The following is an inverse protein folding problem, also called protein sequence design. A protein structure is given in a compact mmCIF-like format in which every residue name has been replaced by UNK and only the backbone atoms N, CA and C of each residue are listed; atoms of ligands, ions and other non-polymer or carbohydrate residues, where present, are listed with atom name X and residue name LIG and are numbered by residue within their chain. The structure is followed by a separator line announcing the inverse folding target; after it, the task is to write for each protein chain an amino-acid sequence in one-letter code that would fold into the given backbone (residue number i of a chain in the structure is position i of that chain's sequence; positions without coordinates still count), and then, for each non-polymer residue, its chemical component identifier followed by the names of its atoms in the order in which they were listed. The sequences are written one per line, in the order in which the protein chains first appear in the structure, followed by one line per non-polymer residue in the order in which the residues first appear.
data_IF_283037608721
#
_entry.id   IF_283037608721
#
_cell.length_a   1.000
_cell.length_b   1.000
_cell.length_c   1.000
_cell.angle_alpha   90.00
_cell.angle_beta   90.00
_cell.angle_gamma   90.00
#
_symmetry.space_group_name_H-M   'P 1'
#
loop_
_entity.id
_entity.type
_entity.pdbx_description
1 polymer ?
#
# COMPACT_ATOMS: atom_id res chain seq x y z
N UNK A 1 31.55 -2.93 -19.73
CA UNK A 1 29.91 -3.08 -18.97
C UNK A 1 30.05 -2.93 -17.68
N UNK A 2 29.13 -2.32 -16.95
CA UNK A 2 28.74 -2.15 -15.55
C UNK A 2 27.59 -2.62 -15.28
N UNK A 3 27.18 -3.31 -13.90
CA UNK A 3 26.35 -4.24 -13.19
C UNK A 3 25.82 -3.00 -12.24
N UNK A 4 24.23 -2.21 -12.04
CA UNK A 4 24.14 -1.70 -11.32
C UNK A 4 23.87 -2.02 -9.78
N UNK A 5 24.75 -1.73 -8.46
CA UNK A 5 24.61 -2.13 -8.02
C UNK A 5 24.09 -0.86 -6.67
N UNK A 6 22.90 -0.56 -6.60
CA UNK A 6 22.29 0.77 -5.45
C UNK A 6 22.54 2.04 -6.12
N UNK A 7 23.31 2.78 -5.99
CA UNK A 7 23.46 3.89 -6.93
C UNK A 7 25.07 3.82 -7.18
N UNK A 8 25.81 3.01 -7.72
CA UNK A 8 27.15 2.42 -7.83
C UNK A 8 27.01 1.43 -8.95
N UNK A 9 28.15 0.99 -9.71
CA UNK A 9 28.13 -0.13 -10.12
C UNK A 9 29.38 -0.80 -9.84
N UNK A 10 29.23 -2.15 -10.75
CA UNK A 10 30.21 -3.32 -10.13
C UNK A 10 30.76 -3.30 -11.86
N UNK A 11 31.84 -3.48 -12.00
CA UNK A 11 32.44 -4.01 -13.09
C UNK A 11 32.65 -4.86 -13.36
N UNK A 12 31.87 -5.97 -14.89
CA UNK A 12 31.85 -6.82 -15.55
C UNK A 12 33.27 -7.33 -16.12
N UNK A 13 33.69 -7.88 -15.59
CA UNK A 13 35.44 -8.42 -16.03
C UNK A 13 35.50 -9.52 -17.54
N UNK A 14 34.25 -10.14 -17.18
CA UNK A 14 34.58 -11.23 -18.16
C UNK A 14 33.76 -11.54 -19.36
N UNK A 15 34.06 -12.04 -20.36
CA UNK A 15 33.71 -11.61 -21.97
C UNK A 15 31.71 -12.37 -21.38
N UNK A 16 31.63 -11.18 -22.68
CA UNK A 16 29.91 -11.34 -22.69
C UNK A 16 29.59 -11.89 -23.95
N UNK A 17 30.64 -13.13 -24.49
CA UNK A 17 30.07 -13.96 -25.38
C UNK A 17 28.85 -15.03 -24.86
N UNK A 18 27.56 -14.99 -25.68
CA UNK A 18 26.59 -15.44 -24.71
C UNK A 18 25.65 -15.11 -23.27
N UNK A 19 25.99 -13.95 -23.06
CA UNK A 19 24.83 -13.16 -22.24
C UNK A 19 24.12 -12.39 -22.99
N UNK A 20 23.12 -12.35 -22.72
CA UNK A 20 21.97 -11.67 -23.01
C UNK A 20 21.66 -10.45 -21.76
N UNK A 21 21.39 -9.40 -22.38
CA UNK A 21 21.09 -8.15 -21.33
C UNK A 21 19.95 -8.12 -21.82
N UNK A 22 18.87 -8.37 -20.47
CA UNK A 22 17.35 -7.97 -20.37
C UNK A 22 17.65 -6.78 -20.31
N UNK A 23 16.91 -5.68 -20.89
CA UNK A 23 16.54 -4.23 -20.56
C UNK A 23 14.93 -3.98 -20.25
N UNK A 24 14.37 -3.41 -19.92
CA UNK A 24 13.13 -3.12 -19.63
C UNK A 24 12.71 -2.11 -20.44
N UNK A 25 11.56 -2.56 -21.02
CA UNK A 25 10.67 -1.32 -22.21
C UNK A 25 9.90 -0.37 -21.79
N UNK A 26 10.33 -0.28 -20.29
CA UNK A 26 9.03 0.70 -19.24
C UNK A 26 9.28 1.82 -19.43
N UNK A 27 10.78 2.01 -20.19
CA UNK A 27 11.30 3.72 -20.23
C UNK A 27 10.57 3.57 -21.70
N UNK A 28 10.08 3.61 -22.59
CA UNK A 28 9.27 3.64 -23.67
C UNK A 28 7.45 4.07 -23.07
N UNK A 29 7.18 3.89 -22.18
CA UNK A 29 5.93 4.11 -21.84
C UNK A 29 5.94 5.42 -21.58
N UNK A 30 4.92 6.34 -21.98
CA UNK A 30 4.99 7.72 -21.96
C UNK A 30 3.66 7.75 -21.41
N UNK A 31 3.40 8.17 -20.09
CA UNK A 31 1.92 8.64 -19.22
C UNK A 31 1.89 10.17 -20.32
N UNK A 32 0.48 9.43 -20.74
CA UNK A 32 -0.63 10.69 -21.73
C UNK A 32 -1.42 11.62 -20.30
N UNK A 33 -1.56 11.30 -18.82
CA UNK A 33 -2.03 11.50 -17.80
C UNK A 33 -1.35 11.75 -16.74
N UNK A 34 -1.34 12.98 -16.08
CA UNK A 34 -0.87 13.15 -14.53
C UNK A 34 -1.22 11.90 -13.00
N UNK A 35 -0.18 11.45 -12.81
CA UNK A 35 -1.09 10.14 -11.47
C UNK A 35 -1.72 10.86 -10.99
N UNK A 36 -2.54 11.91 -10.60
CA UNK A 36 -3.85 12.01 -10.22
C UNK A 36 -5.05 11.78 -11.04
N UNK A 37 -4.97 11.67 -12.28
CA UNK A 37 -5.90 12.12 -13.43
C UNK A 37 -5.37 9.97 -13.45
N UNK A 38 -4.84 9.45 -13.57
CA UNK A 38 -4.72 8.31 -13.33
C UNK A 38 -5.69 7.54 -12.44
N UNK A 39 -5.61 7.78 -11.26
CA UNK A 39 -6.33 7.56 -10.26
C UNK A 39 -7.68 7.93 -9.72
N UNK A 40 -8.16 8.90 -10.40
CA UNK A 40 -9.29 9.24 -10.21
C UNK A 40 -9.97 8.62 -11.06
N UNK A 41 -9.53 7.98 -12.54
CA UNK A 41 -9.99 7.55 -14.07
C UNK A 41 -10.07 5.71 -13.06
N UNK A 42 -9.30 5.73 -12.27
CA UNK A 42 -9.36 3.93 -11.76
C UNK A 42 -10.40 3.81 -10.75
N UNK A 43 -10.77 4.65 -9.87
CA UNK A 43 -11.37 4.62 -8.88
C UNK A 43 -13.28 4.73 -9.66
N UNK A 44 -13.25 6.03 -10.37
CA UNK A 44 -14.18 6.58 -11.66
C UNK A 44 -15.03 4.63 -11.84
N UNK A 45 -13.82 4.09 -12.38
CA UNK A 45 -14.25 2.44 -13.06
C UNK A 45 -13.71 1.54 -12.30
N UNK A 46 -14.00 1.25 -11.22
CA UNK A 46 -13.56 -0.54 -10.61
C UNK A 46 -14.15 -0.92 -11.17
N UNK A 47 -13.05 -2.50 -11.26
CA UNK A 47 -13.07 -3.65 -12.41
C UNK A 47 -13.76 -4.49 -11.22
N UNK A 48 -15.39 -5.18 -11.56
CA UNK A 48 -16.17 -6.07 -11.32
C UNK A 48 -15.96 -5.84 -9.64
N UNK A 49 -16.63 -4.56 -9.32
CA UNK A 49 -16.62 -3.88 -7.83
C UNK A 49 -17.32 -2.40 -7.95
N UNK A 50 -18.33 -2.23 -7.08
CA UNK A 50 -18.63 -1.22 -6.95
C UNK A 50 -17.85 0.29 -6.78
N UNK A 51 -18.10 1.18 -6.26
CA UNK A 51 -16.86 2.62 -6.06
C UNK A 51 -16.96 2.13 -4.37
N UNK A 52 -15.86 2.88 -4.11
CA UNK A 52 -15.43 2.47 -2.74
C UNK A 52 -16.64 3.93 -2.04
N UNK A 53 -17.25 5.04 -2.83
CA UNK A 53 -17.82 5.84 -1.89
C UNK A 53 -19.00 4.70 -1.73
N UNK A 54 -19.65 3.69 -2.49
CA UNK A 54 -20.83 3.16 -2.51
C UNK A 54 -20.62 1.99 -1.67
N UNK A 55 -19.45 1.33 -1.37
CA UNK A 55 -19.07 0.60 -0.42
C UNK A 55 -18.75 1.10 0.91
N UNK A 56 -18.61 2.45 0.72
CA UNK A 56 -18.35 3.05 2.63
C UNK A 56 -20.12 3.45 2.94
N UNK A 57 -21.18 3.12 2.64
CA UNK A 57 -22.30 3.65 2.84
C UNK A 57 -22.59 2.91 3.61
N UNK A 58 -22.97 3.44 5.01
CA UNK A 58 -23.32 3.17 6.42
C UNK A 58 -22.25 2.05 7.15
N UNK A 59 -20.70 2.01 6.60
CA UNK A 59 -19.98 1.98 7.23
C UNK A 59 -19.62 2.86 8.19
N UNK A 60 -18.76 2.17 9.43
CA UNK A 60 -18.61 3.32 10.36
C UNK A 60 -17.44 3.40 10.64
N UNK A 61 -16.86 2.29 10.07
CA UNK A 61 -14.81 1.88 10.24
C UNK A 61 -14.47 1.62 8.92
N UNK A 62 -13.39 2.39 8.79
CA UNK A 62 -12.19 1.25 7.54
C UNK A 62 -11.50 1.25 7.54
N UNK A 63 -10.93 0.25 7.10
CA UNK A 63 -8.99 0.51 7.61
C UNK A 63 -8.92 0.05 6.14
N UNK A 64 -7.66 1.01 5.55
CA UNK A 64 -7.14 0.47 4.20
C UNK A 64 -5.54 0.32 5.03
N UNK A 65 -5.35 -0.94 4.29
CA UNK A 65 -3.85 -1.53 3.75
C UNK A 65 -2.85 -0.86 3.47
N UNK A 66 -1.70 -0.12 3.77
CA UNK A 66 -0.91 0.43 3.40
C UNK A 66 0.46 -0.61 3.32
N UNK A 67 1.16 -0.91 2.22
CA UNK A 67 2.68 -1.03 1.73
C UNK A 67 3.66 -0.38 3.13
N UNK A 68 4.33 -0.31 3.48
CA UNK A 68 5.81 -0.51 4.18
C UNK A 68 6.08 0.84 3.36
N UNK A 69 7.47 1.62 4.14
CA UNK A 69 8.73 2.19 3.52
C UNK A 69 9.54 1.30 2.24
N UNK A 70 9.59 -0.23 2.97
CA UNK A 70 10.51 -0.60 1.73
C UNK A 70 9.60 -0.78 0.50
N UNK A 71 8.32 -0.39 -0.04
CA UNK A 71 7.83 -0.66 -1.61
C UNK A 71 7.71 1.14 -1.90
N UNK A 72 7.98 1.40 -3.05
CA UNK A 72 7.80 2.48 -3.91
C UNK A 72 6.25 2.59 -4.55
N UNK A 73 5.40 1.93 -3.63
CA UNK A 73 3.79 2.68 -4.26
C UNK A 73 3.59 4.21 -3.73
N UNK A 74 3.00 4.50 -4.87
CA UNK A 74 2.72 6.08 -4.73
C UNK A 74 1.69 6.78 -3.35
N UNK A 75 1.52 6.33 -2.44
CA UNK A 75 0.50 6.33 -1.44
C UNK A 75 0.21 7.86 -1.40
N UNK A 76 0.92 8.77 -1.54
CA UNK A 76 0.73 10.48 -1.15
C UNK A 76 0.00 10.64 -2.71
N UNK A 77 -0.36 10.10 -3.70
CA UNK A 77 -1.64 10.53 -4.59
C UNK A 77 -2.10 9.60 -5.00
N UNK A 78 -2.24 8.12 -4.26
CA UNK A 78 -3.59 7.25 -3.83
C UNK A 78 -4.45 7.51 -2.72
N UNK A 79 -3.87 7.68 -1.84
CA UNK A 79 -4.70 7.48 -0.55
C UNK A 79 -5.61 8.71 -0.34
N UNK A 80 -5.32 10.10 -0.59
CA UNK A 80 -5.85 11.45 -0.54
C UNK A 80 -7.44 11.19 -1.38
N UNK A 81 -7.25 10.26 -2.42
CA UNK A 81 -8.28 10.58 -3.26
C UNK A 81 -9.56 9.03 -2.59
N UNK A 82 -8.88 7.89 -2.07
CA UNK A 82 -9.91 6.93 -1.48
C UNK A 82 -10.38 8.12 -0.14
N UNK A 83 -9.99 8.17 0.71
CA UNK A 83 -10.00 8.98 2.01
C UNK A 83 -11.37 9.99 1.65
N UNK A 84 -11.09 10.73 0.23
CA UNK A 84 -12.42 11.69 -0.25
C UNK A 84 -13.54 10.51 -0.29
N UNK A 85 -14.01 9.65 -1.44
CA UNK A 85 -14.41 8.68 -1.41
C UNK A 85 -15.32 8.01 -0.56
N UNK A 86 -14.62 7.16 0.54
CA UNK A 86 -14.80 6.99 1.62
C UNK A 86 -15.85 8.20 2.06
N UNK A 87 -15.33 9.02 2.43
CA UNK A 87 -15.89 10.38 3.32
C UNK A 87 -17.44 11.26 2.65
N UNK A 88 -16.83 10.82 1.40
CA UNK A 88 -18.43 10.85 0.01
C UNK A 88 -19.43 9.80 0.55
N UNK A 89 -19.00 8.32 0.49
CA UNK A 89 -20.25 7.41 0.84
C UNK A 89 -20.52 7.53 2.38
N UNK A 90 -19.75 8.06 3.63
CA UNK A 90 -20.00 8.02 4.87
C UNK A 90 -19.20 9.04 5.27
N UNK A 91 -19.88 10.30 5.74
CA UNK A 91 -19.18 11.51 5.97
C UNK A 91 -18.21 11.65 7.64
N UNK A 92 -18.83 10.34 8.34
CA UNK A 92 -18.65 10.33 9.76
C UNK A 92 -17.35 8.87 10.14
N UNK A 93 -16.99 8.61 8.91
CA UNK A 93 -16.13 7.21 9.30
C UNK A 93 -15.09 7.24 9.42
N UNK A 94 -15.13 6.49 10.33
CA UNK A 94 -13.01 5.97 11.32
C UNK A 94 -12.12 5.52 10.46
N UNK A 95 -11.46 6.27 9.97
CA UNK A 95 -10.38 5.60 9.04
C UNK A 95 -9.22 5.35 9.50
N UNK A 96 -8.69 3.98 9.41
CA UNK A 96 -7.44 3.69 10.09
C UNK A 96 -6.07 3.49 8.58
N UNK A 97 -5.15 3.88 8.72
CA UNK A 97 -3.85 3.31 7.57
C UNK A 97 -3.20 2.32 8.36
N UNK A 98 -3.61 1.05 8.11
CA UNK A 98 -2.75 0.19 8.44
C UNK A 98 -1.22 -0.61 7.71
N UNK A 99 -0.42 -0.02 8.39
CA UNK A 99 1.28 -0.23 7.54
C UNK A 99 1.27 -1.78 7.97
N UNK A 100 1.48 -2.27 6.47
CA UNK A 100 1.89 -4.03 6.40
C UNK A 100 3.05 -4.02 6.77
N UNK A 101 3.87 -3.98 7.76
CA UNK A 101 5.44 -3.96 7.76
C UNK A 101 5.82 -5.62 7.57
N UNK A 102 5.18 -6.76 7.85
CA UNK A 102 5.43 -8.15 8.25
C UNK A 102 6.56 -8.27 8.93
N UNK A 103 7.77 -9.04 8.68
CA UNK A 103 8.61 -8.90 9.58
C UNK A 103 9.82 -7.54 9.28
N UNK A 104 9.40 -6.69 8.97
CA UNK A 104 10.26 -5.68 8.55
C UNK A 104 9.74 -4.69 10.01
N UNK A 105 11.61 -3.70 9.92
CA UNK A 105 11.43 -2.62 11.46
C UNK A 105 10.33 -2.14 10.88
N UNK A 106 9.54 -1.22 12.63
CA UNK A 106 8.80 -0.53 12.06
C UNK A 106 9.04 0.74 10.85
N UNK A 107 8.04 1.14 10.31
CA UNK A 107 8.48 2.48 9.83
C UNK A 107 8.68 3.50 10.64
N UNK A 108 9.29 4.37 10.24
CA UNK A 108 9.42 5.73 11.50
C UNK A 108 8.80 6.81 10.97
N UNK A 109 8.53 8.02 11.52
CA UNK A 109 7.51 9.08 11.11
C UNK A 109 8.32 9.59 9.83
N UNK A 110 9.32 10.00 9.48
CA UNK A 110 10.06 10.51 8.52
C UNK A 110 9.71 9.67 7.48
N UNK A 111 9.79 8.18 7.12
CA UNK A 111 9.11 7.42 5.89
C UNK A 111 7.93 7.65 5.74
N UNK A 112 6.72 7.36 7.05
CA UNK A 112 5.24 7.84 6.99
C UNK A 112 5.71 9.27 6.20
N UNK A 113 6.21 10.26 6.80
CA UNK A 113 5.98 11.92 5.96
C UNK A 113 6.29 11.49 4.31
N UNK A 114 7.17 11.06 4.23
CA UNK A 114 7.38 10.74 2.62
C UNK A 114 6.98 10.16 1.71
N UNK A 115 6.26 8.98 2.22
CA UNK A 115 5.08 8.20 1.59
C UNK A 115 3.60 8.61 1.19
N UNK A 116 3.26 9.17 2.65
CA UNK A 116 1.73 9.80 2.57
C UNK A 116 1.73 11.28 2.56
N UNK A 117 2.74 11.86 2.84
CA UNK A 117 3.01 13.62 3.02
C UNK A 117 2.38 14.19 4.42
N UNK A 118 2.77 15.32 4.83
CA UNK A 118 2.95 15.72 6.13
C UNK A 118 1.24 15.70 6.60
N UNK A 119 0.63 16.17 5.71
CA UNK A 119 -0.89 16.23 5.62
C UNK A 119 -1.66 14.74 6.02
N UNK A 120 -1.55 13.86 5.66
CA UNK A 120 -1.99 12.32 5.92
C UNK A 120 -1.48 11.88 7.35
N UNK A 121 -0.08 12.18 7.70
CA UNK A 121 0.30 11.83 8.59
C UNK A 121 -0.10 12.37 9.74
N UNK A 122 -0.63 13.80 9.77
CA UNK A 122 -1.32 14.99 11.10
C UNK A 122 -2.93 14.88 11.39
N UNK A 123 -3.44 14.42 10.30
CA UNK A 123 -4.45 14.37 10.38
C UNK A 123 -5.36 12.80 10.49
N UNK A 124 -4.71 11.65 9.58
CA UNK A 124 -5.45 10.67 9.69
C UNK A 124 -4.96 9.50 11.10
N UNK A 125 -5.67 8.37 11.13
CA UNK A 125 -5.01 7.80 12.28
C UNK A 125 -4.55 6.16 11.55
N UNK A 126 -3.34 6.07 12.00
CA UNK A 126 -1.62 5.50 11.23
C UNK A 126 -1.77 4.47 12.65
N UNK A 127 -1.88 3.17 12.12
CA UNK A 127 -0.99 1.90 12.65
C UNK A 127 -0.43 1.65 12.07
N UNK A 128 0.75 1.09 13.04
CA UNK A 128 1.94 0.13 12.30
C UNK A 128 1.75 -1.08 12.76
N UNK A 129 1.88 -2.29 11.59
CA UNK A 129 1.24 -3.59 12.42
C UNK A 129 2.52 -4.44 13.08
N UNK A 130 2.63 -4.71 13.98
CA UNK A 130 4.02 -5.22 14.59
C UNK A 130 3.57 -7.07 14.70
N UNK A 131 3.83 -7.90 13.66
CA UNK A 131 3.92 -9.33 13.84
C UNK A 131 4.05 -9.81 14.78
N UNK A 132 4.86 -9.28 16.19
CA UNK A 132 5.15 -9.89 17.14
C UNK A 132 4.38 -9.89 18.20
N UNK A 133 3.82 -9.06 18.42
CA UNK A 133 2.95 -8.35 19.27
C UNK A 133 1.43 -9.16 19.20
N UNK A 134 1.49 -10.35 20.22
CA UNK A 134 0.15 -11.11 20.25
C UNK A 134 -1.09 -10.22 21.04
N UNK A 135 -0.63 -8.72 21.73
CA UNK A 135 -2.04 -8.21 21.60
C UNK A 135 -2.73 -7.26 20.61
N UNK A 136 -1.66 -7.16 19.30
CA UNK A 136 -2.04 -6.42 18.45
C UNK A 136 -2.86 -8.01 17.42
N UNK A 137 -2.61 -9.04 17.56
CA UNK A 137 -3.28 -9.84 16.20
C UNK A 137 -4.15 -10.64 16.53
N UNK A 138 -5.02 -11.26 16.00
CA UNK A 138 -6.37 -12.22 16.51
C UNK A 138 -5.91 -13.60 15.55
N UNK A 139 -5.98 -14.51 15.67
CA UNK A 139 -6.80 -16.12 15.21
C UNK A 139 -8.02 -15.55 14.77
N UNK A 140 -8.26 -16.03 13.44
CA UNK A 140 -9.98 -15.78 12.38
C UNK A 140 -9.97 -17.31 12.08
N UNK A 141 -9.25 -18.01 12.25
CA UNK A 141 -9.03 -19.26 11.11
C UNK A 141 -8.05 -20.23 11.14
N UNK A 142 -8.24 -21.44 10.46
CA UNK A 142 -7.05 -22.02 9.84
C UNK A 142 -6.88 -22.27 8.78
N UNK A 143 -6.10 -22.33 7.83
CA UNK A 143 -5.77 -22.60 6.48
C UNK A 143 -6.08 -23.79 6.35
N UNK A 144 -6.51 -24.03 5.49
CA UNK A 144 -6.26 -25.83 4.48
C UNK A 144 -4.82 -26.51 4.72
N UNK A 145 -3.94 -25.57 5.20
CA UNK A 145 -2.61 -26.16 5.42
C UNK A 145 -2.59 -26.94 6.96
N UNK A 146 -3.65 -26.55 7.66
CA UNK A 146 -3.37 -26.67 9.08
C UNK A 146 -2.66 -25.56 9.65
N UNK A 147 -2.26 -24.33 9.14
CA UNK A 147 -1.11 -23.00 9.32
C UNK A 147 -2.86 -22.35 10.33
N UNK A 148 -2.43 -21.71 11.37
CA UNK A 148 -2.92 -20.60 11.92
C UNK A 148 -3.23 -19.36 11.29
N UNK A 149 -4.67 -19.03 11.15
CA UNK A 149 -4.68 -17.86 10.38
C UNK A 149 -4.70 -16.69 11.40
N UNK A 150 -3.66 -15.93 11.68
CA UNK A 150 -3.38 -14.71 12.50
C UNK A 150 -3.16 -13.76 11.96
N UNK A 151 -3.95 -12.27 12.04
CA UNK A 151 -4.13 -11.07 11.51
C UNK A 151 -3.68 -9.98 12.50
N UNK A 152 -3.49 -8.31 12.07
CA UNK A 152 -4.13 -7.68 12.95
C UNK A 152 -5.15 -7.54 13.28
N UNK A 153 -5.75 -7.47 14.64
CA UNK A 153 -7.13 -6.72 15.35
C UNK A 153 -7.64 -5.85 14.35
N UNK A 154 -6.81 -4.64 13.85
CA UNK A 154 -7.33 -3.46 13.30
C UNK A 154 -7.65 -3.86 12.17
N UNK A 155 -7.54 -4.67 11.37
CA UNK A 155 -7.63 -5.31 9.69
C UNK A 155 -9.01 -6.52 10.29
N UNK A 156 -8.98 -7.26 11.35
CA UNK A 156 -10.20 -8.04 11.42
C UNK A 156 -11.48 -7.62 12.20
N UNK A 157 -11.24 -6.73 12.69
CA UNK A 157 -12.46 -5.90 13.10
C UNK A 157 -13.11 -4.92 12.61
N UNK A 158 -12.60 -4.19 11.53
CA UNK A 158 -13.09 -3.36 10.91
C UNK A 158 -14.53 -3.61 9.72
N UNK A 159 -15.33 -2.74 9.42
CA UNK A 159 -16.61 -2.76 9.12
C UNK A 159 -15.99 -3.01 7.02
N UNK A 160 -14.99 -1.88 6.96
CA UNK A 160 -14.64 -2.07 5.63
C UNK A 160 -13.43 -2.27 5.09
N UNK A 161 -12.95 -3.62 4.90
CA UNK A 161 -11.39 -3.43 4.73
C UNK A 161 -10.89 -3.22 3.61
N UNK A 162 -9.85 -2.48 3.28
CA UNK A 162 -9.37 -2.11 1.21
C UNK A 162 -7.97 -2.07 1.47
N UNK A 163 -7.14 -2.84 0.58
CA UNK A 163 -5.92 -3.09 0.28
C UNK A 163 -5.37 -2.37 -1.32
#
# INVERSE_FOLDING_TARGET
MQIAYGTSGIPWVRSLEGVEVLESGIGELKATKSEDELVLEAMAKPIDSPKLSELAKGKKTCTIIISDHTRPVPSKHIIPFMLAELRQGSPDIDVTLLVATGFHRPTSKDELTQKLGEKIVAEEKIVIHDSQDPASNVEIGVLPSGARLVIDKVAAETELLVS
#
